data_IF_436217830193
#
_entry.id   IF_436217830193
#
_cell.length_a   1.000
_cell.length_b   1.000
_cell.length_c   1.000
_cell.angle_alpha   90.00
_cell.angle_beta   90.00
_cell.angle_gamma   90.00
#
_symmetry.space_group_name_H-M   'P 1'
#
loop_
_entity.id
_entity.type
_entity.pdbx_description
1 polymer ?
#
# COMPACT_ATOMS: atom_id res chain seq x y z
N UNK A 1 8.52 -3.30 23.48
CA UNK A 1 8.66 -4.30 22.35
C UNK A 1 10.04 -4.14 22.08
N UNK A 2 10.85 -5.31 22.06
CA UNK A 2 12.69 -4.80 21.19
C UNK A 2 12.24 -5.38 19.95
N UNK A 3 12.83 -4.63 19.14
CA UNK A 3 13.52 -4.93 18.05
C UNK A 3 14.50 -6.21 18.48
N UNK A 4 14.36 -7.41 17.13
CA UNK A 4 15.38 -8.69 17.92
C UNK A 4 16.75 -8.61 17.01
N UNK A 5 16.69 -7.16 15.82
CA UNK A 5 17.55 -7.09 15.04
C UNK A 5 18.52 -5.87 15.29
N UNK A 6 17.72 -4.88 15.75
CA UNK A 6 18.53 -3.35 16.57
C UNK A 6 18.54 -3.04 17.82
N UNK A 7 17.53 -3.61 18.90
CA UNK A 7 17.85 -3.74 20.44
C UNK A 7 16.72 -2.55 20.41
N UNK A 8 16.18 -1.87 19.61
CA UNK A 8 16.10 -0.62 19.85
C UNK A 8 14.36 -0.86 20.51
N UNK A 9 13.74 0.08 21.42
CA UNK A 9 12.23 0.01 21.54
C UNK A 9 11.60 0.72 21.08
N UNK A 10 10.46 0.11 20.34
CA UNK A 10 9.94 -0.31 19.62
C UNK A 10 8.54 0.60 19.98
N UNK A 11 8.20 2.37 19.21
CA UNK A 11 7.13 2.79 20.25
C UNK A 11 5.93 1.92 19.80
N UNK A 12 5.30 2.46 21.46
CA UNK A 12 4.21 1.36 21.77
C UNK A 12 3.13 2.55 22.58
N UNK A 13 1.88 1.93 21.95
CA UNK A 13 0.83 2.34 22.69
C UNK A 13 0.06 1.38 23.79
N UNK A 14 -0.45 1.64 24.94
CA UNK A 14 -1.22 0.62 25.80
C UNK A 14 -2.80 0.39 25.66
N UNK A 15 -3.43 -0.70 25.26
CA UNK A 15 -4.41 -0.77 24.62
C UNK A 15 -4.92 -0.74 26.05
N UNK A 16 -6.41 -0.13 25.67
CA UNK A 16 -7.49 0.41 26.94
C UNK A 16 -7.97 -0.63 27.77
N UNK A 17 -8.27 -1.72 26.83
CA UNK A 17 -9.03 -3.34 27.60
C UNK A 17 -8.06 -3.99 27.90
N UNK A 18 -6.99 -4.18 27.29
CA UNK A 18 -5.83 -5.63 27.86
C UNK A 18 -4.98 -5.18 28.53
N UNK A 19 -4.45 -3.93 28.47
CA UNK A 19 -3.17 -3.15 28.66
C UNK A 19 -1.93 -3.52 28.11
N UNK A 20 -1.70 -4.16 27.37
CA UNK A 20 -1.01 -4.60 26.52
C UNK A 20 -0.31 -3.83 25.78
N UNK A 21 1.01 -3.34 25.43
CA UNK A 21 1.91 -2.71 24.74
C UNK A 21 0.99 -2.77 22.96
N UNK A 22 0.75 -2.09 22.34
CA UNK A 22 0.62 -2.47 20.98
C UNK A 22 1.48 -1.72 19.93
N UNK A 23 1.08 -1.82 19.29
CA UNK A 23 2.16 -0.95 17.72
C UNK A 23 1.02 0.28 17.68
N UNK A 24 1.74 1.09 17.42
CA UNK A 24 0.76 2.53 16.74
C UNK A 24 0.68 2.66 15.84
N UNK A 25 -0.53 2.66 15.59
CA UNK A 25 -0.96 2.59 13.95
C UNK A 25 -1.70 1.52 13.32
N UNK A 26 -1.10 0.45 13.92
CA UNK A 26 -2.58 -0.92 14.35
C UNK A 26 -3.82 -0.59 14.24
N UNK A 27 -4.85 -1.07 13.35
CA UNK A 27 -6.32 -0.96 13.57
C UNK A 27 -7.11 -1.61 15.18
N UNK A 28 -6.03 -2.93 15.29
CA UNK A 28 -6.31 -3.70 16.36
C UNK A 28 -5.22 -4.16 17.33
N UNK A 29 -5.94 -4.55 18.44
CA UNK A 29 -4.61 -4.95 19.45
C UNK A 29 -4.44 -6.47 19.03
N UNK A 30 -3.08 -6.71 18.78
CA UNK A 30 -2.51 -8.11 18.41
C UNK A 30 -2.73 -9.01 20.06
N UNK A 31 -2.66 -8.86 20.89
CA UNK A 31 -3.20 -9.37 21.99
C UNK A 31 -4.73 -9.80 22.36
N UNK A 32 -5.44 -9.07 22.32
CA UNK A 32 -6.98 -9.08 22.64
C UNK A 32 -7.85 -9.16 21.66
N UNK A 33 -7.88 -8.25 20.24
CA UNK A 33 -8.58 -7.94 19.19
C UNK A 33 -9.14 -6.72 19.25
N UNK A 34 -9.10 -5.77 20.48
CA UNK A 34 -9.79 -4.45 20.38
C UNK A 34 -9.51 -3.50 19.23
N UNK A 35 -10.47 -2.90 19.09
CA UNK A 35 -9.87 -1.76 18.36
C UNK A 35 -9.18 -0.89 18.62
N UNK A 36 -8.06 -0.33 18.24
CA UNK A 36 -6.94 1.03 19.10
C UNK A 36 -7.33 2.02 18.01
N UNK A 37 -6.99 3.34 18.90
CA UNK A 37 -7.14 4.61 17.73
C UNK A 37 -6.24 5.07 17.05
N UNK A 38 -7.45 5.35 15.70
CA UNK A 38 -6.15 6.02 14.80
C UNK A 38 -4.64 6.54 14.52
N UNK A 39 -4.15 6.08 14.13
CA UNK A 39 -2.82 6.96 13.89
C UNK A 39 -2.74 8.52 13.78
N UNK A 40 -2.81 9.37 14.66
CA UNK A 40 -2.55 10.79 14.19
C UNK A 40 -1.62 10.94 13.28
N UNK A 41 -1.72 10.82 12.15
CA UNK A 41 -0.72 11.51 10.94
C UNK A 41 -0.83 11.75 9.66
N UNK A 42 -1.37 10.95 9.47
CA UNK A 42 -2.54 11.42 7.46
C UNK A 42 -4.11 11.63 8.19
N UNK A 43 -4.90 12.57 7.56
CA UNK A 43 -6.21 12.40 7.54
C UNK A 43 -6.42 11.28 6.51
N UNK A 44 -7.82 10.70 6.72
CA UNK A 44 -7.69 9.82 5.20
C UNK A 44 -8.21 10.79 4.25
N UNK A 45 -7.40 10.79 3.10
CA UNK A 45 -7.73 11.30 1.83
C UNK A 45 -9.21 10.92 1.21
N UNK A 46 -10.09 11.66 1.66
CA UNK A 46 -11.47 11.48 1.54
C UNK A 46 -12.13 12.75 0.05
N UNK A 47 -13.06 12.25 -0.23
CA UNK A 47 -13.48 12.51 -1.21
C UNK A 47 -14.93 13.10 -1.04
N UNK A 48 -16.43 13.67 -1.40
CA UNK A 48 -17.35 14.05 -1.32
C UNK A 48 -18.12 13.24 -2.92
N UNK A 49 -18.74 12.24 -2.63
CA UNK A 49 -19.70 12.51 -3.83
C UNK A 49 -20.51 13.31 -4.28
N UNK A 50 -20.80 13.93 -5.43
CA UNK A 50 -21.33 15.03 -6.23
C UNK A 50 -22.83 14.53 -5.96
N UNK A 51 -22.83 13.32 -6.81
CA UNK A 51 -24.91 12.83 -6.69
C UNK A 51 -25.25 12.67 -5.52
N UNK A 52 -24.53 12.27 -3.99
CA UNK A 52 -25.25 11.79 -2.79
C UNK A 52 -24.83 12.98 -1.32
N UNK A 53 -23.55 13.47 -2.26
CA UNK A 53 -23.18 13.98 -1.03
C UNK A 53 -22.00 13.19 0.07
N UNK A 54 -22.18 12.12 0.33
CA UNK A 54 -21.36 10.93 0.91
C UNK A 54 -19.93 11.14 0.77
N UNK A 55 -19.05 11.15 1.80
CA UNK A 55 -17.89 10.91 2.19
C UNK A 55 -17.38 9.62 1.68
N UNK A 56 -16.18 9.64 0.93
CA UNK A 56 -15.88 8.31 0.39
C UNK A 56 -14.34 8.40 0.43
N UNK A 57 -13.79 7.07 0.16
CA UNK A 57 -12.34 7.38 0.13
C UNK A 57 -11.80 7.72 -1.09
N UNK A 58 -10.58 8.45 -1.50
CA UNK A 58 -9.82 8.92 -2.57
C UNK A 58 -9.96 7.91 -3.03
N UNK A 59 -9.64 6.92 -3.00
CA UNK A 59 -9.02 5.84 -4.08
C UNK A 59 -10.39 4.90 -4.50
N UNK A 60 -11.91 4.99 -3.81
CA UNK A 60 -12.95 4.42 -4.02
C UNK A 60 -13.41 4.51 -5.78
N UNK A 61 -13.53 3.43 -6.54
CA UNK A 61 -14.25 3.47 -7.79
C UNK A 61 -15.66 3.61 -7.92
N UNK A 62 -16.41 3.58 -6.28
CA UNK A 62 -17.57 3.99 -6.57
C UNK A 62 -18.32 4.54 -5.10
N UNK A 63 -19.22 5.15 -4.71
CA UNK A 63 -19.78 5.52 -3.76
C UNK A 63 -20.84 4.26 -3.46
N UNK A 64 -20.40 4.01 -2.31
CA UNK A 64 -20.81 2.74 -1.31
C UNK A 64 -22.19 3.07 -1.26
N UNK A 65 -22.63 4.30 -1.06
CA UNK A 65 -24.15 4.42 -0.36
C UNK A 65 -25.11 4.70 -1.84
N UNK A 66 -24.49 5.09 -2.86
CA UNK A 66 -25.24 5.54 -3.88
C UNK A 66 -25.30 5.10 -5.37
N UNK A 67 -23.57 4.66 -5.37
CA UNK A 67 -22.97 3.62 -6.72
C UNK A 67 -22.62 4.53 -7.54
N UNK A 68 -22.79 5.58 -7.11
CA UNK A 68 -21.94 6.69 -7.97
C UNK A 68 -21.08 6.28 -8.40
N UNK A 69 -20.65 6.67 -9.55
CA UNK A 69 -18.77 6.20 -10.33
C UNK A 69 -17.88 7.36 -9.50
N UNK A 70 -16.92 7.77 -8.67
CA UNK A 70 -15.60 7.95 -8.69
C UNK A 70 -14.45 8.53 -9.17
N UNK A 71 -14.29 9.27 -9.63
CA UNK A 71 -13.30 9.46 -10.42
C UNK A 71 -12.23 10.12 -10.08
N UNK A 72 -11.37 9.54 -9.42
CA UNK A 72 -10.05 10.17 -8.63
C UNK A 72 -8.84 9.58 -10.46
N UNK A 73 -8.50 10.84 -11.13
CA UNK A 73 -8.00 10.08 -12.33
C UNK A 73 -6.27 11.05 -11.44
N UNK A 74 -5.13 10.74 -11.56
CA UNK A 74 -4.71 9.75 -12.85
C UNK A 74 -3.97 8.18 -12.61
N UNK A 75 -5.42 7.30 -13.91
CA UNK A 75 -4.59 6.28 -14.04
C UNK A 75 -2.89 7.01 -14.32
N UNK A 76 -2.51 6.01 -14.11
CA UNK A 76 -1.02 5.69 -14.94
C UNK A 76 -1.17 5.33 -16.01
N UNK A 77 -1.44 6.05 -17.24
CA UNK A 77 -1.23 4.98 -18.27
C UNK A 77 -0.24 4.53 -18.56
N UNK A 78 0.18 3.07 -18.72
CA UNK A 78 1.52 2.79 -18.76
C UNK A 78 1.70 1.31 -17.62
N UNK A 79 0.89 1.18 -17.08
CA UNK A 79 0.72 -0.12 -16.55
C UNK A 79 -0.42 -1.14 -17.16
N UNK A 80 0.06 -1.72 -18.17
CA UNK A 80 -0.44 -2.47 -19.13
C UNK A 80 0.34 -3.73 -18.45
N UNK A 81 -0.74 -5.05 -17.76
CA UNK A 81 -0.25 -5.95 -17.15
C UNK A 81 0.54 -6.94 -18.11
N UNK A 82 0.23 -6.66 -19.32
CA UNK A 82 1.01 -7.54 -20.57
C UNK A 82 2.19 -7.23 -21.14
N UNK A 83 2.91 -5.99 -21.14
CA UNK A 83 3.72 -5.17 -21.33
C UNK A 83 5.38 -5.14 -20.55
N UNK A 84 5.19 -6.19 -19.74
CA UNK A 84 5.95 -5.90 -18.73
C UNK A 84 6.84 -7.49 -18.65
N UNK A 85 8.29 -7.21 -18.82
CA UNK A 85 9.29 -8.28 -19.08
C UNK A 85 10.26 -9.02 -17.87
N UNK A 86 10.33 -9.70 -17.46
CA UNK A 86 10.88 -9.78 -16.13
C UNK A 86 12.28 -10.51 -16.37
N UNK A 87 12.96 -9.53 -15.59
CA UNK A 87 14.76 -9.58 -15.65
C UNK A 87 15.04 -11.27 -15.93
N UNK A 88 16.17 -12.26 -16.95
CA UNK A 88 16.40 -13.13 -17.69
C UNK A 88 17.18 -13.62 -16.27
N UNK A 89 17.72 -12.91 -15.73
CA UNK A 89 18.53 -13.29 -14.45
C UNK A 89 17.99 -14.42 -13.12
N UNK A 90 16.80 -14.21 -13.59
CA UNK A 90 16.17 -15.30 -12.63
C UNK A 90 16.53 -15.10 -11.06
N UNK A 91 17.53 -14.44 -10.77
CA UNK A 91 17.27 -14.12 -8.88
C UNK A 91 16.86 -12.84 -8.85
N UNK A 92 17.02 -11.72 -9.88
CA UNK A 92 16.75 -10.76 -9.61
C UNK A 92 15.08 -10.17 -10.07
N UNK A 93 14.42 -9.48 -9.42
CA UNK A 93 12.99 -8.95 -8.91
C UNK A 93 12.80 -8.14 -10.26
N UNK A 94 13.67 -7.33 -10.57
CA UNK A 94 13.56 -6.06 -11.62
C UNK A 94 12.67 -6.68 -12.91
N UNK A 95 12.53 -5.57 -13.79
CA UNK A 95 11.83 -5.39 -14.95
C UNK A 95 12.77 -4.97 -16.04
N UNK A 96 12.29 -5.19 -17.50
CA UNK A 96 13.15 -4.95 -18.39
C UNK A 96 12.84 -3.89 -18.75
N UNK A 97 13.24 -2.13 -18.98
CA UNK A 97 13.08 -0.89 -19.71
C UNK A 97 13.29 -1.31 -21.26
N UNK A 98 12.30 -0.16 -21.85
CA UNK A 98 12.34 -0.10 -23.33
C UNK A 98 14.00 -0.11 -23.62
N UNK A 99 14.90 0.40 -22.82
CA UNK A 99 16.40 0.58 -23.42
C UNK A 99 16.78 -1.69 -23.32
N UNK A 100 16.07 -2.54 -22.66
CA UNK A 100 16.95 -3.65 -23.21
C UNK A 100 17.49 -4.12 -22.20
N UNK A 101 16.86 -3.25 -20.73
CA UNK A 101 18.51 -3.39 -19.87
C UNK A 101 17.35 -3.83 -18.43
N UNK A 102 17.85 -4.36 -17.22
CA UNK A 102 16.97 -4.36 -16.14
C UNK A 102 17.30 -3.31 -14.98
N UNK A 103 16.44 -2.49 -15.08
CA UNK A 103 15.87 -1.39 -13.93
C UNK A 103 16.48 -1.75 -12.76
N UNK A 104 16.44 -3.02 -11.87
CA UNK A 104 17.32 -3.32 -10.87
C UNK A 104 18.95 -3.56 -11.02
N UNK A 105 19.35 -4.09 -11.87
CA UNK A 105 20.90 -4.98 -11.78
C UNK A 105 21.38 -4.34 -12.82
N UNK A 106 20.70 -3.30 -13.88
CA UNK A 106 21.38 -2.92 -15.04
C UNK A 106 21.82 -4.12 -16.24
N UNK A 107 21.83 -5.56 -16.40
CA UNK A 107 22.41 -6.46 -17.06
C UNK A 107 21.27 -6.13 -18.76
N UNK A 108 22.05 -6.59 -19.62
CA UNK A 108 21.08 -6.88 -20.73
C UNK A 108 19.66 -8.04 -20.64
N UNK A 109 19.29 -7.93 -21.35
CA UNK A 109 18.16 -9.00 -21.33
C UNK A 109 18.71 -9.88 -22.30
N UNK A 110 18.36 -10.76 -21.97
CA UNK A 110 19.18 -12.47 -22.99
C UNK A 110 17.81 -13.22 -22.83
N UNK A 111 16.47 -13.16 -22.81
CA UNK A 111 15.73 -13.85 -22.63
C UNK A 111 14.78 -13.79 -24.55
N UNK A 112 13.34 -14.75 -24.56
CA UNK A 112 13.42 -14.41 -25.80
C UNK A 112 12.78 -13.15 -26.11
N UNK A 113 13.07 -13.11 -27.76
CA UNK A 113 12.21 -11.54 -27.53
C UNK A 113 10.86 -11.47 -27.72
N UNK A 114 10.40 -10.55 -27.06
CA UNK A 114 8.95 -10.16 -26.54
C UNK A 114 8.35 -9.16 -27.98
#
# INVERSE_FOLDING_TARGET
>A
MECPHCKQELPALPCATCGQKALPGASFCHHCGHELPAPEGEPPKLLTCASCGQTSPQKAKFCAECGEQLEDLPVMEGLEPGKRTACSDGNCIGIISPEGKCIECGKPYTGPAV
#
